data_IF_981008220673
#
_entry.id   IF_981008220673
#
_cell.length_a   1.000
_cell.length_b   1.000
_cell.length_c   1.000
_cell.angle_alpha   90.00
_cell.angle_beta   90.00
_cell.angle_gamma   90.00
#
_symmetry.space_group_name_H-M   'P 1'
#
loop_
_entity.id
_entity.type
_entity.pdbx_description
1 polymer ?
#
# COMPACT_ATOMS: atom_id res chain seq x y z
N UNK A 1 -21.37 -11.50 2.10
CA UNK A 1 -20.89 -11.07 3.34
C UNK A 1 -21.28 -9.49 3.43
N UNK A 2 -21.19 -8.89 4.57
CA UNK A 2 -21.50 -7.09 4.60
C UNK A 2 -20.64 -6.70 4.18
N UNK A 3 -19.09 -7.22 5.08
CA UNK A 3 -17.98 -6.86 3.68
C UNK A 3 -17.95 -6.67 2.39
N UNK A 4 -18.63 -7.70 1.97
CA UNK A 4 -18.59 -7.44 0.13
C UNK A 4 -19.25 -6.55 -0.47
N UNK A 5 -20.46 -6.40 0.60
CA UNK A 5 -22.01 -5.34 0.28
C UNK A 5 -21.48 -4.13 0.53
N UNK A 6 -20.25 -4.31 1.13
CA UNK A 6 -19.88 -2.56 1.31
C UNK A 6 -18.86 -1.40 0.59
N UNK A 7 -19.48 -0.28 0.25
CA UNK A 7 -18.80 0.60 -0.75
C UNK A 7 -17.34 0.92 -0.28
N UNK A 8 -16.63 -0.35 0.13
CA UNK A 8 -14.84 0.00 0.69
C UNK A 8 -14.18 -0.37 -0.25
N UNK A 9 -13.44 -0.08 -0.83
CA UNK A 9 -12.34 -0.06 -1.60
C UNK A 9 -11.96 -1.82 -1.49
N UNK A 10 -11.55 -2.86 -2.45
CA UNK A 10 -11.24 -4.02 -2.75
C UNK A 10 -10.05 -4.31 -1.76
N UNK A 11 -8.71 -3.91 -1.25
CA UNK A 11 -7.99 -4.18 -1.03
C UNK A 11 -8.37 -3.97 0.77
N UNK A 12 -9.44 -2.68 1.23
CA UNK A 12 -9.97 -2.59 2.51
C UNK A 12 -10.66 -4.07 2.76
N UNK A 13 -11.70 -4.66 2.04
CA UNK A 13 -12.30 -5.88 2.15
C UNK A 13 -11.52 -7.15 2.02
N UNK A 14 -10.47 -7.29 1.42
CA UNK A 14 -9.22 -8.21 1.39
C UNK A 14 -8.50 -8.33 2.63
N UNK A 15 -8.26 -7.12 3.11
CA UNK A 15 -7.64 -6.64 4.55
C UNK A 15 -8.35 -7.51 5.87
N UNK A 16 -9.82 -7.09 5.50
CA UNK A 16 -10.81 -7.63 6.74
C UNK A 16 -11.10 -8.90 6.42
N UNK A 17 -11.27 -9.53 5.47
CA UNK A 17 -11.06 -10.87 5.31
C UNK A 17 -10.36 -11.67 5.65
N UNK A 18 -9.03 -11.15 5.32
CA UNK A 18 -7.70 -11.55 6.26
C UNK A 18 -7.99 -11.53 7.71
N UNK A 19 -8.12 -10.84 8.02
CA UNK A 19 -8.24 -10.64 9.81
C UNK A 19 -9.70 -11.44 10.41
N UNK A 20 -10.34 -12.14 9.22
CA UNK A 20 -11.76 -13.08 9.55
C UNK A 20 -11.34 -14.32 9.24
N UNK A 21 -10.40 -14.63 8.33
CA UNK A 21 -9.80 -15.68 8.28
C UNK A 21 -8.48 -16.28 9.74
N UNK A 22 -8.02 -15.20 10.26
CA UNK A 22 -7.46 -15.41 11.72
C UNK A 22 -7.90 -15.48 12.65
N UNK A 23 -8.90 -14.65 12.82
CA UNK A 23 -10.07 -15.10 13.99
C UNK A 23 -11.08 -16.32 13.87
N UNK A 24 -11.10 -17.17 12.68
CA UNK A 24 -11.51 -18.48 12.21
C UNK A 24 -10.58 -19.57 13.14
N UNK A 25 -8.88 -19.34 11.97
CA UNK A 25 -8.22 -19.94 13.20
C UNK A 25 -8.07 -20.04 14.48
N UNK A 26 -8.09 -18.69 15.27
CA UNK A 26 -8.09 -18.80 16.80
C UNK A 26 -9.06 -19.38 17.12
N UNK A 27 -10.52 -18.95 16.58
CA UNK A 27 -12.05 -19.54 17.17
C UNK A 27 -13.18 -19.69 15.80
N UNK A 28 -13.37 -20.74 16.15
CA UNK A 28 -14.50 -20.94 15.32
C UNK A 28 -15.91 -20.73 15.69
N UNK A 29 -16.95 -20.40 15.01
CA UNK A 29 -18.38 -20.49 15.53
C UNK A 29 -18.28 -19.56 16.48
N UNK A 30 -17.59 -17.90 16.19
CA UNK A 30 -17.56 -16.72 17.12
C UNK A 30 -19.15 -16.10 16.86
N UNK A 31 -19.56 -15.66 17.99
CA UNK A 31 -20.56 -14.85 18.39
C UNK A 31 -20.48 -13.41 18.59
N UNK A 32 -21.23 -12.48 18.30
CA UNK A 32 -20.67 -11.40 18.92
C UNK A 32 -20.86 -10.73 20.36
N UNK A 33 -21.55 -11.57 21.21
CA UNK A 33 -21.42 -12.08 22.53
C UNK A 33 -19.88 -12.05 23.07
N UNK A 34 -19.06 -12.88 22.56
CA UNK A 34 -18.10 -13.80 23.07
C UNK A 34 -16.98 -12.64 22.86
N UNK A 35 -16.84 -12.05 22.09
CA UNK A 35 -15.92 -10.17 21.95
C UNK A 35 -16.04 -9.69 22.84
N UNK A 36 -15.51 -10.37 24.32
CA UNK A 36 -15.26 -9.50 25.10
C UNK A 36 -13.87 -9.21 25.35
N UNK A 37 -13.66 -8.06 26.47
CA UNK A 37 -12.03 -7.31 26.64
C UNK A 37 -11.48 -8.92 27.15
N UNK A 38 -11.54 -10.17 27.55
CA UNK A 38 -10.40 -10.72 27.58
C UNK A 38 -10.26 -11.82 26.45
N UNK A 39 -11.50 -11.42 25.18
CA UNK A 39 -11.19 -12.61 24.21
C UNK A 39 -10.24 -11.47 23.40
N UNK A 40 -10.22 -10.65 23.09
CA UNK A 40 -9.19 -9.48 22.61
C UNK A 40 -7.76 -9.66 23.45
N UNK A 41 -7.60 -9.94 24.58
CA UNK A 41 -6.09 -10.35 25.33
C UNK A 41 -5.75 -11.86 24.72
N UNK A 42 -6.40 -12.74 24.92
CA UNK A 42 -6.22 -13.82 24.39
C UNK A 42 -5.83 -13.71 22.69
N UNK A 43 -6.86 -13.18 21.85
CA UNK A 43 -6.69 -13.38 20.39
C UNK A 43 -5.09 -12.26 20.29
N UNK A 44 -4.41 -11.35 21.11
CA UNK A 44 -3.45 -10.64 21.11
C UNK A 44 -2.29 -11.70 21.57
N UNK A 45 -2.41 -12.66 22.91
CA UNK A 45 -1.68 -13.12 22.53
C UNK A 45 -1.27 -14.64 22.15
N UNK A 46 -2.61 -15.17 21.16
CA UNK A 46 -2.40 -16.10 19.89
C UNK A 46 -1.59 -15.28 18.66
N UNK A 47 -1.77 -14.04 18.70
CA UNK A 47 -1.14 -13.78 17.42
C UNK A 47 0.75 -13.44 17.58
N UNK A 48 0.63 -13.25 19.15
CA UNK A 48 2.38 -13.04 19.72
C UNK A 48 2.73 -14.53 19.24
N UNK A 49 2.06 -15.76 19.80
CA UNK A 49 2.71 -16.95 19.78
C UNK A 49 2.68 -17.34 18.62
N UNK A 50 2.05 -17.43 17.22
CA UNK A 50 2.12 -17.17 15.85
C UNK A 50 3.37 -16.41 15.13
N UNK A 51 4.36 -15.80 16.24
CA UNK A 51 5.68 -14.73 15.66
C UNK A 51 4.80 -13.96 15.08
N UNK A 52 3.89 -12.72 15.11
CA UNK A 52 3.30 -11.81 14.39
C UNK A 52 3.93 -10.31 15.09
N UNK A 53 4.71 -9.74 14.75
CA UNK A 53 5.16 -8.97 14.60
C UNK A 53 4.13 -7.45 15.42
N UNK A 54 4.39 -6.50 16.53
CA UNK A 54 3.64 -5.60 16.72
C UNK A 54 2.59 -5.07 16.16
N UNK A 55 3.28 -4.40 14.98
CA UNK A 55 2.35 -3.44 13.72
C UNK A 55 1.42 -4.66 13.17
N UNK A 56 1.97 -6.03 12.79
CA UNK A 56 1.03 -6.99 12.46
C UNK A 56 -0.21 -7.15 13.07
N UNK A 57 -0.42 -7.43 14.60
CA UNK A 57 -1.33 -7.71 15.87
C UNK A 57 -1.68 -6.13 15.57
N UNK A 58 -1.31 -5.21 15.73
CA UNK A 58 -2.36 -4.01 15.86
C UNK A 58 -2.81 -3.73 13.95
N UNK A 59 -2.33 -4.10 13.25
CA UNK A 59 -3.49 -4.12 12.42
C UNK A 59 -4.59 -4.90 12.41
N UNK A 60 -4.85 -6.61 12.72
CA UNK A 60 -5.84 -7.26 13.07
C UNK A 60 -6.52 -6.40 13.89
N UNK A 61 -6.27 -6.03 15.38
CA UNK A 61 -6.80 -5.55 16.10
C UNK A 61 -7.57 -4.26 15.47
N UNK A 62 -7.15 -3.35 15.14
CA UNK A 62 -7.74 -2.41 14.06
C UNK A 62 -8.50 -2.74 13.38
N UNK A 63 -8.98 -3.88 12.10
CA UNK A 63 -9.89 -4.34 11.89
C UNK A 63 -10.72 -4.78 12.50
N UNK A 64 -10.54 -5.58 13.45
CA UNK A 64 -11.52 -6.11 14.19
C UNK A 64 -12.40 -5.11 15.07
N UNK A 65 -11.57 -4.35 15.62
CA UNK A 65 -12.55 -2.69 16.23
C UNK A 65 -12.96 -2.16 15.16
N UNK A 66 -13.03 -2.05 13.80
CA UNK A 66 -13.71 -1.99 12.32
C UNK A 66 -14.86 -2.78 12.30
N UNK A 67 -14.57 -4.59 12.11
CA UNK A 67 -16.11 -4.95 12.56
C UNK A 67 -17.01 -4.65 13.58
N UNK A 68 -16.49 -4.90 15.01
CA UNK A 68 -17.19 -4.28 15.75
C UNK A 68 -18.13 -3.37 15.91
N UNK A 69 -17.21 -1.56 15.38
CA UNK A 69 -18.22 -0.88 15.06
C UNK A 69 -19.20 -0.84 14.51
N UNK A 70 -19.00 -1.85 13.12
CA UNK A 70 -20.17 -1.74 12.10
C UNK A 70 -21.40 -3.21 12.87
N UNK A 71 -21.10 -3.96 13.68
CA UNK A 71 -21.97 -4.38 14.13
C UNK A 71 -22.64 -4.05 15.37
N UNK A 72 -22.00 -2.88 15.79
CA UNK A 72 -22.90 -2.17 16.88
C UNK A 72 -23.99 -1.23 15.89
N UNK A 73 -23.39 -0.66 14.75
CA UNK A 73 -24.07 0.62 14.21
C UNK A 73 -25.22 -0.24 13.26
N UNK A 74 -25.19 -1.40 12.84
CA UNK A 74 -26.07 -2.47 12.26
C UNK A 74 -27.05 -3.25 13.24
N UNK A 75 -26.85 -3.01 14.69
CA UNK A 75 -27.75 -3.56 15.55
C UNK A 75 -27.74 -4.81 16.17
N UNK A 76 -26.54 -5.63 15.62
CA UNK A 76 -25.82 -6.90 15.99
C UNK A 76 -25.51 -7.18 17.53
N UNK A 77 -25.21 -6.13 17.94
CA UNK A 77 -24.43 -5.82 18.97
C UNK A 77 -24.37 -4.79 20.03
N UNK A 78 -24.48 -3.89 21.40
CA UNK A 78 -24.94 -3.64 22.23
C UNK A 78 -23.73 -2.81 22.12
N UNK A 79 -24.21 -1.41 22.58
CA UNK A 79 -22.94 -0.33 22.95
C UNK A 79 -22.54 -0.38 24.20
N UNK A 80 -22.66 -1.10 25.41
CA UNK A 80 -22.01 -1.30 26.37
C UNK A 80 -21.46 -2.45 26.43
N UNK A 81 -21.54 -3.13 25.38
CA UNK A 81 -20.86 -4.45 25.32
C UNK A 81 -19.50 -4.27 24.51
N UNK A 82 -19.18 -2.87 24.05
CA UNK A 82 -17.96 -2.26 23.50
C UNK A 82 -16.64 -2.89 24.10
N UNK A 83 -16.05 -4.07 23.71
CA UNK A 83 -14.87 -4.66 24.08
C UNK A 83 -13.85 -3.66 24.34
N UNK A 84 -13.83 -2.75 22.89
CA UNK A 84 -12.36 -1.86 23.52
C UNK A 84 -12.29 -0.91 24.12
N UNK A 85 -13.18 -0.45 24.49
CA UNK A 85 -13.27 0.55 25.79
C UNK A 85 -12.09 0.65 26.87
N UNK A 86 -11.13 -0.34 27.02
CA UNK A 86 -10.28 0.02 27.97
C UNK A 86 -8.98 -0.57 27.32
N UNK A 87 -9.13 -1.35 26.18
CA UNK A 87 -8.32 -1.68 25.17
C UNK A 87 -7.20 -0.69 24.16
N UNK A 88 -6.43 -1.11 24.73
CA UNK A 88 -5.06 -0.45 23.75
C UNK A 88 -4.60 -0.73 22.95
N UNK A 89 -4.60 -0.65 21.51
CA UNK A 89 -3.92 -1.49 20.41
C UNK A 89 -2.43 -0.90 20.51
N UNK A 90 -1.20 -1.48 20.88
CA UNK A 90 -0.07 -1.59 20.89
C UNK A 90 0.95 -1.19 19.36
N UNK A 91 1.35 0.19 19.14
CA UNK A 91 2.20 -0.28 17.97
C UNK A 91 3.78 0.64 18.47
N UNK A 92 4.57 -0.01 17.19
CA UNK A 92 5.86 0.69 17.29
C UNK A 92 6.22 1.42 16.32
N UNK A 93 6.73 2.28 16.72
CA UNK A 93 7.42 3.21 15.29
C UNK A 93 8.26 2.23 14.09
N UNK A 94 7.27 2.42 13.33
CA UNK A 94 8.19 1.62 11.80
C UNK A 94 9.26 2.71 11.65
N UNK A 95 10.82 1.24 11.27
CA UNK A 95 11.87 2.04 10.75
C UNK A 95 11.35 2.42 9.27
N UNK A 96 12.00 3.29 8.83
CA UNK A 96 11.36 3.84 7.47
C UNK A 96 13.00 3.97 6.76
N UNK A 97 13.22 3.48 5.88
CA UNK A 97 14.88 3.40 5.18
C UNK A 97 14.28 4.09 3.84
N UNK A 98 15.35 4.41 3.67
CA UNK A 98 15.13 5.52 2.20
C UNK A 98 16.71 5.47 1.56
N UNK A 99 16.34 5.64 0.15
CA UNK A 99 17.64 5.90 -0.94
C UNK A 99 18.20 7.19 -0.43
N UNK A 100 19.26 7.18 -0.21
CA UNK A 100 19.95 7.91 -0.24
C UNK A 100 20.70 8.75 -1.68
N UNK A 101 20.86 9.56 -2.19
CA UNK A 101 20.96 10.18 -3.59
C UNK A 101 22.38 9.29 -4.24
N UNK A 102 23.01 9.24 -3.50
CA UNK A 102 24.52 8.47 -3.89
C UNK A 102 23.78 7.03 -4.65
N UNK A 103 23.53 6.50 -3.50
CA UNK A 103 22.50 5.12 -3.70
C UNK A 103 21.02 5.17 -5.16
N UNK A 104 20.39 6.16 -5.41
CA UNK A 104 19.66 6.24 -6.79
C UNK A 104 21.05 6.35 -7.86
N UNK A 105 22.04 7.21 -7.64
CA UNK A 105 23.07 7.39 -8.91
C UNK A 105 23.53 6.33 -8.84
N UNK A 106 24.04 5.48 -7.98
CA UNK A 106 24.39 3.70 -8.43
C UNK A 106 23.27 2.59 -8.80
N UNK A 107 22.20 2.82 -8.63
CA UNK A 107 21.21 2.29 -9.27
C UNK A 107 20.97 2.71 -10.68
N UNK A 108 21.18 4.05 -10.83
CA UNK A 108 21.19 4.50 -12.10
C UNK A 108 22.17 4.11 -13.47
N UNK A 109 23.05 3.80 -13.14
CA UNK A 109 24.38 3.55 -13.49
C UNK A 109 24.22 1.64 -13.55
N UNK A 110 23.55 0.87 -12.77
CA UNK A 110 23.62 -0.54 -12.81
C UNK A 110 23.37 -0.88 -14.34
N UNK A 111 24.03 -1.83 -14.93
CA UNK A 111 24.34 -2.52 -16.15
C UNK A 111 23.22 -3.88 -15.78
N UNK A 112 22.29 -3.85 -16.55
CA UNK A 112 21.31 -4.79 -16.51
C UNK A 112 20.98 -5.81 -18.12
N UNK A 113 21.08 -6.45 -17.85
CA UNK A 113 20.79 -7.62 -19.27
C UNK A 113 19.78 -7.67 -19.65
N UNK A 114 18.74 -8.02 -18.79
CA UNK A 114 17.73 -8.33 -18.53
C UNK A 114 16.72 -7.12 -18.94
N UNK A 115 16.01 -6.76 -20.34
CA UNK A 115 14.80 -5.57 -20.93
C UNK A 115 13.81 -5.70 -19.94
N UNK A 116 13.46 -6.68 -19.47
CA UNK A 116 12.28 -6.88 -18.18
C UNK A 116 12.89 -6.08 -17.39
N UNK A 117 13.98 -6.42 -16.60
CA UNK A 117 14.58 -6.04 -15.45
C UNK A 117 14.69 -4.58 -15.53
N UNK A 118 15.59 -4.07 -16.82
CA UNK A 118 15.98 -3.12 -16.76
C UNK A 118 14.52 -1.55 -16.76
N UNK A 119 13.31 -2.39 -17.47
CA UNK A 119 11.89 -1.70 -17.44
C UNK A 119 11.66 -1.47 -15.92
N UNK A 120 11.39 -2.46 -15.43
CA UNK A 120 11.29 -2.50 -13.60
C UNK A 120 11.90 -1.62 -12.90
N UNK A 121 13.58 -1.41 -13.43
CA UNK A 121 14.34 -1.06 -12.57
C UNK A 121 14.20 0.98 -13.25
N UNK A 122 13.81 1.23 -14.42
CA UNK A 122 13.52 2.69 -14.83
C UNK A 122 12.21 2.93 -14.29
N UNK A 123 11.14 2.31 -13.87
CA UNK A 123 10.04 2.40 -13.90
C UNK A 123 10.25 3.05 -12.21
N UNK A 124 10.93 2.13 -11.39
CA UNK A 124 11.49 2.67 -9.92
C UNK A 124 12.00 3.50 -9.62
N UNK A 125 13.06 3.76 -10.60
CA UNK A 125 13.32 5.50 -10.26
C UNK A 125 12.78 6.17 -11.03
N UNK A 126 11.85 6.32 -12.06
CA UNK A 126 10.69 7.61 -12.25
C UNK A 126 10.25 7.55 -11.18
N UNK A 127 9.82 6.54 -10.53
CA UNK A 127 8.64 6.79 -8.98
C UNK A 127 9.45 7.74 -8.34
N UNK A 128 10.72 7.17 -7.74
CA UNK A 128 11.90 8.08 -6.53
C UNK A 128 11.63 9.55 -7.24
N UNK A 129 11.80 9.83 -8.86
CA UNK A 129 12.46 10.77 -8.85
C UNK A 129 10.86 11.90 -8.94
N UNK A 130 9.76 11.37 -8.77
CA UNK A 130 8.20 11.84 -9.17
C UNK A 130 7.47 11.82 -7.65
N UNK A 131 7.72 10.83 -6.75
CA UNK A 131 7.22 10.94 -5.69
C UNK A 131 5.73 10.14 -6.02
N UNK A 132 5.85 9.02 -7.41
CA UNK A 132 4.41 8.90 -7.55
C UNK A 132 4.53 7.26 -6.88
N UNK A 133 3.28 6.45 -6.38
CA UNK A 133 3.21 5.42 -5.90
C UNK A 133 2.81 4.40 -7.40
N UNK A 134 3.32 3.00 -7.21
CA UNK A 134 3.19 1.94 -7.69
C UNK A 134 1.82 2.04 -8.84
N UNK A 135 1.06 1.87 -7.55
CA UNK A 135 -0.34 1.91 -7.96
C UNK A 135 -0.98 3.21 -9.42
N UNK A 136 -0.15 4.26 -8.82
CA UNK A 136 -0.22 6.19 -9.79
C UNK A 136 0.32 5.32 -11.12
N UNK A 137 1.50 4.91 -11.05
CA UNK A 137 2.70 4.91 -11.80
C UNK A 137 1.66 3.70 -13.42
N UNK A 138 1.33 2.68 -12.25
CA UNK A 138 0.46 2.10 -13.35
C UNK A 138 -0.67 2.41 -14.31
N UNK A 139 -0.69 2.83 -13.66
CA UNK A 139 -2.20 3.89 -14.57
C UNK A 139 -1.58 5.07 -14.64
N UNK A 140 -0.57 5.77 -15.46
CA UNK A 140 -0.02 7.14 -16.53
C UNK A 140 -0.78 6.19 -18.19
N UNK A 141 -1.11 7.41 -18.40
CA UNK A 141 -1.70 7.46 -20.21
C UNK A 141 -0.66 8.76 -20.47
N UNK A 142 -0.96 8.56 -22.17
CA UNK A 142 -0.23 10.11 -22.51
C UNK A 142 -0.25 11.34 -22.24
N UNK A 143 -1.85 11.13 -21.96
CA UNK A 143 -2.69 12.44 -21.36
C UNK A 143 -2.22 12.96 -20.11
N UNK A 144 -1.21 12.10 -19.05
CA UNK A 144 -0.78 12.64 -18.27
C UNK A 144 0.27 13.33 -18.11
N UNK A 145 0.85 13.58 -19.64
CA UNK A 145 1.80 14.20 -19.64
C UNK A 145 1.68 15.59 -20.42
N UNK A 146 1.48 16.72 -19.79
CA UNK A 146 1.24 18.21 -20.76
C UNK A 146 2.17 18.99 -20.72
N UNK A 147 2.20 19.82 -21.82
CA UNK A 147 3.31 20.79 -22.15
C UNK A 147 2.53 22.22 -21.54
N UNK A 148 3.46 23.01 -20.66
CA UNK A 148 2.90 24.23 -19.96
C UNK A 148 4.20 25.20 -20.25
N UNK A 149 4.33 26.06 -21.26
CA UNK A 149 5.40 27.12 -21.34
C UNK A 149 6.36 26.05 -22.36
N UNK A 150 6.06 25.07 -23.13
CA UNK A 150 6.95 24.43 -23.83
C UNK A 150 7.18 23.58 -22.57
N UNK A 151 7.34 23.45 -21.40
CA UNK A 151 8.04 22.27 -20.46
C UNK A 151 6.89 21.39 -19.78
N UNK A 152 7.96 20.12 -20.05
CA UNK A 152 6.54 19.06 -19.67
C UNK A 152 6.50 18.91 -17.83
N UNK A 153 4.86 18.24 -17.91
CA UNK A 153 4.70 18.28 -16.60
C UNK A 153 3.92 17.01 -16.65
N UNK A 154 3.93 16.68 -15.58
CA UNK A 154 2.96 15.47 -15.09
C UNK A 154 1.62 15.73 -14.58
N UNK A 155 0.51 15.61 -14.69
CA UNK A 155 -0.29 15.79 -13.98
C UNK A 155 -1.71 14.50 -14.03
N UNK A 156 -2.05 14.16 -12.99
CA UNK A 156 -2.38 12.91 -12.46
C UNK A 156 -3.79 13.01 -11.55
N UNK A 157 -4.44 12.13 -11.18
CA UNK A 157 -5.37 11.60 -9.75
C UNK A 157 -5.01 10.81 -9.06
N UNK A 158 -4.36 10.75 -7.69
CA UNK A 158 -3.93 9.94 -7.49
C UNK A 158 -4.91 8.26 -6.70
N UNK A 159 -4.83 7.23 -6.99
CA UNK A 159 -5.53 6.35 -7.18
C UNK A 159 -5.68 6.34 -5.51
N UNK A 160 -5.16 6.69 -4.40
CA UNK A 160 -5.05 5.99 -3.07
C UNK A 160 -6.03 7.46 -2.65
N UNK A 161 -5.55 8.81 -2.55
CA UNK A 161 -6.72 9.50 -1.92
C UNK A 161 -7.13 10.30 -3.13
N UNK A 162 -7.74 10.23 -4.51
CA UNK A 162 -8.27 10.61 -4.89
C UNK A 162 -7.38 12.18 -5.30
N UNK A 163 -6.59 12.81 -4.71
CA UNK A 163 -6.51 14.14 -4.87
C UNK A 163 -5.59 14.37 -6.18
N UNK A 164 -5.91 15.91 -6.85
CA UNK A 164 -4.88 15.90 -8.48
C UNK A 164 -3.42 16.68 -7.71
N UNK A 165 -2.55 15.79 -8.71
CA UNK A 165 -1.72 16.11 -9.00
C UNK A 165 -0.76 16.91 -9.89
N UNK A 166 0.20 17.98 -9.55
CA UNK A 166 0.76 18.37 -11.02
C UNK A 166 2.01 18.78 -10.41
N UNK A 167 3.01 17.99 -11.67
CA UNK A 167 4.83 17.82 -11.22
C UNK A 167 5.28 18.65 -12.44
N UNK A 168 6.14 19.95 -11.94
CA UNK A 168 6.82 20.10 -12.97
C UNK A 168 8.46 19.21 -13.09
N UNK A 169 8.32 18.47 -14.14
CA UNK A 169 9.30 17.48 -14.26
C UNK A 169 10.71 17.86 -14.60
N UNK A 170 10.78 19.35 -15.54
CA UNK A 170 11.88 19.60 -15.74
C UNK A 170 12.87 20.69 -14.40
N UNK A 171 12.06 20.66 -13.29
CA UNK A 171 12.48 21.07 -11.78
C UNK A 171 12.77 19.94 -10.89
N UNK A 172 12.09 18.80 -11.18
CA UNK A 172 12.96 17.21 -10.30
C UNK A 172 13.65 16.70 -10.36
N UNK A 173 14.29 16.70 -9.66
CA UNK A 173 15.70 16.04 -9.77
C UNK A 173 16.56 16.03 -11.14
N UNK A 174 17.15 17.36 -11.30
CA UNK A 174 17.89 17.78 -12.66
C UNK A 174 17.21 16.89 -13.66
N UNK A 175 15.73 17.26 -13.67
CA UNK A 175 15.14 16.37 -15.14
C UNK A 175 15.59 14.84 -15.38
N UNK A 176 15.85 14.31 -14.52
CA UNK A 176 16.30 12.72 -14.08
C UNK A 176 14.82 12.15 -14.37
N UNK A 177 13.98 12.41 -14.14
CA UNK A 177 12.65 11.39 -15.04
C UNK A 177 12.53 11.49 -16.39
N UNK A 178 12.78 12.82 -16.90
CA UNK A 178 12.30 13.49 -18.46
C UNK A 178 13.70 12.35 -19.29
N UNK A 179 14.87 12.17 -18.79
CA UNK A 179 15.78 11.29 -19.52
C UNK A 179 15.54 9.68 -19.12
N UNK A 180 14.56 9.35 -18.55
CA UNK A 180 13.99 8.16 -18.55
C UNK A 180 12.90 8.02 -19.47
N UNK A 181 11.95 8.99 -19.18
CA UNK A 181 10.74 8.82 -20.08
C UNK A 181 11.12 9.16 -21.92
N UNK A 182 12.13 9.88 -22.08
CA UNK A 182 12.49 10.06 -23.66
C UNK A 182 13.28 8.51 -24.03
N UNK A 183 13.63 7.47 -23.02
CA UNK A 183 13.84 6.07 -23.41
C UNK A 183 12.16 5.23 -24.48
N UNK A 184 10.94 5.75 -23.34
CA UNK A 184 10.01 5.61 -23.79
C UNK A 184 8.70 6.04 -24.50
N UNK A 185 8.83 6.34 -25.67
CA UNK A 185 7.93 6.95 -26.66
C UNK A 185 6.77 5.99 -26.07
N UNK A 186 6.80 4.99 -25.93
CA UNK A 186 5.02 4.37 -25.54
C UNK A 186 4.63 4.54 -24.16
N UNK A 187 4.11 5.67 -23.42
CA UNK A 187 4.00 5.85 -22.16
C UNK A 187 2.96 4.32 -21.30
N UNK A 188 2.16 3.92 -22.19
CA UNK A 188 1.25 3.31 -22.13
C UNK A 188 2.28 1.61 -21.80
N UNK A 189 2.58 1.28 -22.88
CA UNK A 189 4.12 0.08 -22.66
C UNK A 189 4.94 0.10 -21.32
N UNK A 190 5.20 1.52 -20.70
CA UNK A 190 5.93 1.99 -19.86
C UNK A 190 5.40 1.95 -18.80
N UNK A 191 4.56 2.32 -18.25
CA UNK A 191 3.03 1.98 -17.30
C UNK A 191 2.94 0.79 -17.04
N UNK A 192 2.70 -0.51 -18.14
CA UNK A 192 2.58 -1.75 -17.83
C UNK A 192 3.89 -2.64 -16.86
N UNK A 193 3.68 -2.50 -15.90
CA UNK A 193 3.97 -3.01 -15.20
C UNK A 193 3.64 -5.05 -14.51
N UNK A 194 4.62 -5.24 -14.38
CA UNK A 194 4.21 -6.79 -13.70
C UNK A 194 3.31 -6.71 -12.25
N UNK A 195 2.85 -7.32 -11.52
CA UNK A 195 2.16 -7.02 -10.31
C UNK A 195 3.46 -6.65 -9.31
N UNK A 196 2.90 -5.57 -8.19
CA UNK A 196 3.68 -5.00 -7.17
C UNK A 196 4.79 -6.14 -6.66
N UNK A 197 3.63 -7.38 -6.08
CA UNK A 197 5.06 -8.47 -5.72
C UNK A 197 6.01 -8.94 -6.63
N UNK A 198 5.99 -8.95 -8.06
CA UNK A 198 7.17 -9.44 -8.95
C UNK A 198 8.21 -8.13 -8.91
N UNK A 199 7.28 -6.83 -9.07
CA UNK A 199 8.49 -5.74 -8.99
C UNK A 199 9.13 -5.56 -7.82
N UNK A 200 8.87 -5.63 -7.12
CA UNK A 200 9.57 -5.81 -5.38
C UNK A 200 10.58 -7.32 -5.61
N UNK A 201 10.41 -8.22 -5.97
CA UNK A 201 10.96 -9.45 -6.35
C UNK A 201 12.40 -9.15 -7.07
N UNK A 202 12.10 -8.54 -8.52
CA UNK A 202 13.34 -8.13 -9.00
C UNK A 202 14.22 -7.01 -8.74
N UNK A 203 13.58 -5.95 -7.69
CA UNK A 203 14.06 -4.96 -7.25
C UNK A 203 15.56 -5.44 -6.31
N UNK A 204 14.98 -6.37 -5.81
CA UNK A 204 15.72 -7.29 -4.75
C UNK A 204 17.03 -8.13 -5.31
N UNK A 205 16.90 -8.16 -6.23
CA UNK A 205 17.83 -9.08 -7.15
C UNK A 205 19.32 -7.83 -7.78
N UNK A 206 19.04 -6.64 -7.27
CA UNK A 206 19.44 -5.46 -7.82
C UNK A 206 19.93 -4.65 -6.30
N UNK A 207 19.61 -4.99 -5.53
CA UNK A 207 19.93 -5.23 -4.03
C UNK A 207 21.28 -5.81 -3.75
#
# INVERSE_FOLDING_TARGET
SAIDNSDKKQSTKDNLHSTLAVLHDFRSGLDFKDLTYTFLRDFEQYLREKGNAVNTIAKHMRQLRTLVNEAINQGYMHADAYPFRKYKIKQEKGRHEFLTPDELKKLETVEVEEESMRHVLDAFLFCCYTGLRYSDFCQLTPENFIRVNGKRWLYFKSVKTGVEIRLPLHLLFESRALGILDRYPDIGSFAALPCNSEVNKQLRKLA
#
